data_IF_490925063451
#
_entry.id   IF_490925063451
#
_cell.length_a   1.000
_cell.length_b   1.000
_cell.length_c   1.000
_cell.angle_alpha   90.00
_cell.angle_beta   90.00
_cell.angle_gamma   90.00
#
_symmetry.space_group_name_H-M   'P 1'
#
loop_
_entity.id
_entity.type
_entity.pdbx_description
1 polymer ?
#
# COMPACT_ATOMS: atom_id res chain seq x y z
N UNK A 1 11.21 8.59 12.37
CA UNK A 1 10.68 6.95 11.41
C UNK A 1 9.10 7.85 10.37
N UNK A 2 9.55 7.79 9.29
CA UNK A 2 8.82 8.00 8.60
C UNK A 2 7.74 7.13 8.25
N UNK A 3 6.44 7.36 8.56
CA UNK A 3 5.56 6.44 8.13
C UNK A 3 4.75 7.20 7.29
N UNK A 4 3.91 6.23 6.24
CA UNK A 4 3.04 6.58 5.07
C UNK A 4 1.71 5.27 5.31
N UNK A 5 0.84 5.35 5.18
CA UNK A 5 -0.56 4.84 5.23
C UNK A 5 -1.00 4.17 3.78
N UNK A 6 -1.59 3.40 3.71
CA UNK A 6 -1.76 2.70 2.12
C UNK A 6 -3.17 2.14 2.39
N UNK A 7 -3.82 2.56 1.18
CA UNK A 7 -5.15 1.73 1.03
C UNK A 7 -4.93 1.21 -0.22
N UNK A 8 -5.41 -0.32 0.05
CA UNK A 8 -5.18 -1.47 -1.23
C UNK A 8 -7.07 -1.41 -1.36
N UNK A 9 -7.46 -2.12 -2.57
CA UNK A 9 -9.15 -2.51 -2.63
C UNK A 9 -8.32 -4.05 -2.37
N UNK A 10 -9.40 -4.62 -2.56
CA UNK A 10 -9.72 -6.26 -1.95
C UNK A 10 -8.72 -6.80 -2.90
N UNK A 11 -8.30 -7.13 -4.10
CA UNK A 11 -7.56 -7.50 -5.00
C UNK A 11 -6.18 -7.40 -4.73
N UNK A 12 -5.97 -6.24 -4.16
CA UNK A 12 -4.31 -5.84 -4.44
C UNK A 12 -4.30 -6.34 -2.80
N UNK A 13 -5.22 -6.35 -1.78
CA UNK A 13 -4.98 -6.78 -0.55
C UNK A 13 -4.61 -8.39 -0.31
N UNK A 14 -5.41 -9.14 -1.40
CA UNK A 14 -5.07 -10.69 -1.81
C UNK A 14 -3.98 -10.72 -2.15
N UNK A 15 -3.04 -10.02 -2.85
CA UNK A 15 -1.65 -10.34 -3.19
C UNK A 15 -0.28 -9.88 -2.54
N UNK A 16 -1.26 -8.89 -1.33
CA UNK A 16 0.30 -8.52 -0.46
C UNK A 16 -0.28 -8.80 0.78
N UNK A 17 -1.33 -9.73 0.71
CA UNK A 17 -1.34 -10.51 2.51
C UNK A 17 -0.46 -10.57 3.55
N UNK A 18 0.31 -11.31 2.79
CA UNK A 18 1.50 -11.79 3.41
C UNK A 18 2.37 -10.91 4.02
N UNK A 19 2.36 -9.44 3.40
CA UNK A 19 3.19 -8.36 2.95
C UNK A 19 2.53 -7.15 4.66
N UNK A 20 0.96 -7.51 4.92
CA UNK A 20 0.40 -7.07 5.35
C UNK A 20 0.05 -7.52 6.75
N UNK A 21 0.09 -8.67 7.25
CA UNK A 21 0.25 -9.12 8.51
C UNK A 21 0.81 -8.92 9.31
N UNK A 22 0.38 -8.43 10.39
CA UNK A 22 0.79 -7.88 11.38
C UNK A 22 1.17 -5.83 11.38
N UNK A 23 0.73 -5.39 10.04
CA UNK A 23 0.56 -3.84 10.01
C UNK A 23 -0.46 -3.03 10.64
N UNK A 24 -0.26 -2.07 10.94
CA UNK A 24 -1.42 -1.63 11.91
C UNK A 24 -2.51 -1.25 10.56
N UNK A 25 -3.64 -1.69 10.83
CA UNK A 25 -4.96 -0.88 10.19
C UNK A 25 -6.12 -0.45 10.72
N UNK A 26 -6.30 0.98 10.46
CA UNK A 26 -7.13 1.74 10.82
C UNK A 26 -8.24 2.96 9.62
N UNK A 27 -9.49 2.36 9.16
CA UNK A 27 -10.10 2.58 8.60
C UNK A 27 -9.98 2.23 7.33
N UNK A 28 -9.35 0.64 6.78
CA UNK A 28 -8.56 0.02 5.35
C UNK A 28 -7.33 1.14 5.41
N UNK A 29 -6.79 2.19 6.23
CA UNK A 29 -5.84 2.59 5.94
C UNK A 29 -4.60 1.36 6.30
N UNK A 30 -3.49 1.31 5.82
CA UNK A 30 -2.38 0.38 6.48
C UNK A 30 -0.97 0.94 6.63
N UNK A 31 -1.01 0.91 8.07
CA UNK A 31 0.35 2.23 8.38
C UNK A 31 1.93 1.33 8.26
N UNK A 32 2.85 1.79 7.28
CA UNK A 32 3.83 0.87 7.07
C UNK A 32 4.74 2.35 7.19
N UNK A 33 6.09 1.47 6.54
CA UNK A 33 7.33 2.70 6.53
C UNK A 33 7.35 2.64 4.96
N UNK A 34 7.74 3.85 4.36
CA UNK A 34 8.16 3.52 2.67
C UNK A 34 8.68 2.23 2.36
N UNK A 35 9.88 1.82 3.08
CA UNK A 35 10.53 0.16 3.17
C UNK A 35 9.10 -0.71 2.56
N UNK A 36 8.39 -0.72 3.03
CA UNK A 36 7.18 -2.06 3.18
C UNK A 36 5.86 -1.82 2.06
N UNK A 37 5.84 -0.23 1.91
CA UNK A 37 5.12 0.39 0.87
C UNK A 37 6.03 -0.11 -0.72
N UNK A 38 7.36 -0.16 -0.53
CA UNK A 38 8.06 -0.48 -1.87
C UNK A 38 7.95 -1.81 -2.38
N UNK A 39 8.04 -2.76 -1.16
CA UNK A 39 8.00 -4.06 -1.40
C UNK A 39 6.71 -4.23 -1.65
N UNK A 40 5.50 -3.97 -1.08
CA UNK A 40 4.20 -4.15 -2.10
C UNK A 40 3.65 -3.88 -3.02
N UNK A 41 4.71 -2.48 -3.39
CA UNK A 41 4.44 -1.90 -5.00
C UNK A 41 4.95 -3.25 -5.77
N UNK A 42 6.06 -3.67 -5.47
CA UNK A 42 6.54 -4.38 -6.00
C UNK A 42 5.96 -5.95 -6.24
N UNK A 43 5.23 -6.11 -5.00
CA UNK A 43 4.71 -7.77 -5.22
C UNK A 43 3.52 -7.44 -5.93
N UNK A 44 2.83 -6.11 -6.19
CA UNK A 44 1.63 -5.95 -6.81
C UNK A 44 1.75 -6.07 -8.50
N UNK A 45 3.28 -5.10 -8.91
CA UNK A 45 3.96 -5.38 -9.91
C UNK A 45 3.95 -6.72 -10.93
N UNK A 46 4.36 -7.49 -10.02
CA UNK A 46 4.86 -9.17 -10.25
C UNK A 46 4.00 -10.19 -10.27
N UNK A 47 2.67 -9.76 -9.43
CA UNK A 47 1.42 -10.22 -9.65
C UNK A 47 0.42 -9.86 -10.91
N UNK A 48 0.91 -8.78 -11.53
CA UNK A 48 0.30 -8.21 -12.36
C UNK A 48 -1.12 -7.57 -12.50
N UNK A 49 -0.97 -7.12 -11.28
CA UNK A 49 -2.24 -6.29 -10.54
C UNK A 49 -2.78 -5.34 -11.50
N UNK A 50 -4.08 -5.31 -11.67
CA UNK A 50 -4.66 -4.37 -12.66
C UNK A 50 -5.61 -3.37 -11.73
N UNK A 51 -5.35 -1.95 -11.41
CA UNK A 51 -6.24 -1.06 -10.41
C UNK A 51 -5.62 -0.39 -10.06
N UNK A 52 -5.91 0.46 -9.41
CA UNK A 52 -5.17 1.58 -8.20
C UNK A 52 -5.35 1.49 -7.19
N UNK A 53 -4.28 1.98 -5.85
CA UNK A 53 -3.94 2.20 -5.26
C UNK A 53 -3.42 3.29 -4.34
N UNK A 54 -3.87 3.77 -3.08
CA UNK A 54 -3.75 5.02 -2.70
C UNK A 54 -2.95 5.26 -1.49
N UNK A 55 -2.16 6.32 -1.51
CA UNK A 55 -0.39 6.42 -0.89
C UNK A 55 -0.84 7.40 -0.18
N UNK A 56 -0.65 7.74 1.21
CA UNK A 56 -0.76 9.01 1.90
C UNK A 56 0.38 9.11 2.69
N UNK A 57 1.24 10.15 2.27
CA UNK A 57 2.43 10.53 3.29
C UNK A 57 2.17 11.08 4.38
N UNK A 58 2.15 10.87 5.68
CA UNK A 58 1.91 11.42 6.64
C UNK A 58 2.49 13.03 7.11
N UNK A 59 3.34 13.04 6.53
CA UNK A 59 4.62 13.91 7.20
C UNK A 59 4.58 15.14 5.76
N UNK A 60 4.35 15.15 4.26
CA UNK A 60 4.16 15.87 3.05
C UNK A 60 2.24 16.35 3.28
N UNK A 61 1.41 15.51 3.81
CA UNK A 61 0.10 15.18 3.34
C UNK A 61 -0.33 15.21 2.19
N UNK A 62 0.80 14.45 1.18
CA UNK A 62 0.59 14.64 0.28
C UNK A 62 -0.67 13.18 -0.27
N UNK A 63 -1.14 12.90 -0.54
CA UNK A 63 -2.04 11.63 -1.79
C UNK A 63 -1.42 11.58 -2.79
N UNK A 64 -0.81 9.94 -3.07
CA UNK A 64 -0.46 9.98 -4.40
C UNK A 64 -0.85 8.58 -4.63
N UNK A 65 -1.74 8.63 -5.98
CA UNK A 65 -2.25 7.24 -6.77
C UNK A 65 -1.36 6.94 -7.53
N UNK A 66 -1.23 5.17 -7.41
CA UNK A 66 -0.74 4.89 -8.25
C UNK A 66 -1.82 3.93 -9.23
N UNK A 67 -1.61 3.83 -10.54
CA UNK A 67 -2.57 2.85 -11.39
C UNK A 67 -1.44 1.71 -12.12
N UNK A 68 -1.96 0.49 -11.71
CA UNK A 68 -0.87 -0.39 -12.51
C UNK A 68 -1.87 -0.81 -13.27
N UNK A 69 -1.85 -1.17 -14.60
CA UNK A 69 -2.14 -1.69 -16.18
C UNK A 69 -1.25 -2.84 -16.76
#
# INVERSE_FOLDING_TARGET
>A
MHYMSLQLDAQAQQFADELLDGLENQDGWIKMTARYAALIDTRLSESQYVGTVTWFSDEDYIEHHIEYT
#
